data_IF_969329364997
#
_entry.id   IF_969329364997
#
_cell.length_a   1.000
_cell.length_b   1.000
_cell.length_c   1.000
_cell.angle_alpha   90.00
_cell.angle_beta   90.00
_cell.angle_gamma   90.00
#
_symmetry.space_group_name_H-M   'P 1'
#
loop_
_entity.id
_entity.type
_entity.pdbx_description
1 polymer ?
#
# COMPACT_ATOMS: atom_id res chain seq x y z
N UNK A 1 -31.58 33.26 16.63
CA UNK A 1 -32.85 33.55 15.73
C UNK A 1 -33.48 31.96 16.06
N UNK A 2 -34.11 31.22 16.54
CA UNK A 2 -34.67 30.14 16.64
C UNK A 2 -36.23 29.75 16.03
N UNK A 3 -36.45 29.41 14.73
CA UNK A 3 -37.55 28.38 14.84
C UNK A 3 -37.46 27.38 14.48
N UNK A 4 -38.20 26.38 15.50
CA UNK A 4 -38.88 24.96 15.36
C UNK A 4 -40.31 24.93 14.29
N UNK A 5 -40.96 23.98 13.79
CA UNK A 5 -41.50 22.86 14.40
C UNK A 5 -42.11 22.21 13.14
N UNK A 6 -41.68 21.37 12.60
CA UNK A 6 -42.62 19.69 12.64
C UNK A 6 -44.27 19.44 11.53
N UNK A 7 -44.66 18.32 11.50
CA UNK A 7 -43.52 17.23 11.01
C UNK A 7 -45.04 16.67 9.95
N UNK A 8 -44.25 15.24 9.08
CA UNK A 8 -45.31 14.54 8.96
C UNK A 8 -45.27 13.91 7.07
N UNK A 9 -45.84 12.51 7.58
CA UNK A 9 -45.71 11.59 6.22
C UNK A 9 -44.19 11.12 5.40
N UNK A 10 -44.13 9.69 5.38
CA UNK A 10 -44.41 8.54 5.71
C UNK A 10 -43.12 6.93 5.17
N UNK A 11 -43.52 6.38 6.09
CA UNK A 11 -42.98 5.23 6.17
C UNK A 11 -43.19 4.67 4.85
N UNK A 12 -42.08 4.27 3.82
CA UNK A 12 -42.21 3.15 3.01
C UNK A 12 -41.13 2.02 3.19
N UNK A 13 -41.72 1.43 3.52
CA UNK A 13 -41.27 -0.20 4.09
C UNK A 13 -40.87 -0.60 2.91
N UNK A 14 -38.99 -0.73 2.48
CA UNK A 14 -38.12 -1.43 1.76
C UNK A 14 -38.65 -3.12 2.29
N UNK A 15 -39.59 -4.13 1.54
CA UNK A 15 -39.27 -4.78 1.86
C UNK A 15 -38.02 -5.68 1.04
N UNK A 16 -37.50 -6.62 1.76
CA UNK A 16 -36.66 -7.54 1.60
C UNK A 16 -36.63 -8.06 0.13
N UNK A 17 -36.13 -7.87 -0.53
CA UNK A 17 -35.65 -8.31 -1.93
C UNK A 17 -33.63 -8.62 -2.09
N UNK A 18 -33.60 -9.89 -2.18
CA UNK A 18 -32.77 -10.58 -3.13
C UNK A 18 -31.33 -10.65 -2.11
N UNK A 19 -31.34 -12.07 -1.10
CA UNK A 19 -29.53 -11.73 -0.85
C UNK A 19 -28.67 -12.35 -2.52
N UNK A 20 -28.48 -11.09 -2.51
CA UNK A 20 -27.36 -11.25 -3.67
C UNK A 20 -26.08 -12.52 -3.13
N UNK A 21 -26.34 -13.54 -3.86
CA UNK A 21 -25.55 -14.55 -4.15
C UNK A 21 -24.51 -13.98 -4.40
N UNK A 22 -23.32 -13.97 -3.64
CA UNK A 22 -21.89 -13.30 -3.73
C UNK A 22 -21.52 -14.67 -4.82
N UNK A 23 -21.10 -14.11 -5.79
CA UNK A 23 -20.68 -15.18 -6.49
C UNK A 23 -19.55 -14.70 -6.51
N UNK A 24 -18.24 -15.62 -5.55
CA UNK A 24 -17.44 -15.42 -4.73
C UNK A 24 -16.79 -16.70 -6.18
N UNK A 25 -16.34 -15.94 -7.54
CA UNK A 25 -15.27 -16.59 -7.84
C UNK A 25 -14.64 -17.15 -7.66
N UNK A 26 -14.60 -18.32 -7.63
CA UNK A 26 -13.64 -19.99 -6.95
C UNK A 26 -12.24 -19.54 -7.25
N UNK A 27 -11.15 -19.32 -6.73
CA UNK A 27 -10.07 -19.86 -7.81
C UNK A 27 -9.87 -21.23 -7.75
N UNK A 28 -10.15 -21.13 -9.33
CA UNK A 28 -9.75 -23.36 -9.69
C UNK A 28 -8.39 -23.67 -9.16
N UNK A 29 -7.64 -22.86 -9.15
CA UNK A 29 -6.47 -24.08 -8.81
C UNK A 29 -6.53 -23.92 -7.27
N UNK A 30 -6.61 -23.20 -7.01
CA UNK A 30 -6.78 -23.51 -4.84
C UNK A 30 -7.61 -24.38 -4.50
N UNK A 31 -9.00 -24.30 -5.25
CA UNK A 31 -9.90 -25.75 -5.10
C UNK A 31 -9.06 -26.82 -5.09
N UNK A 32 -8.71 -26.85 -5.89
CA UNK A 32 -7.59 -28.07 -6.66
C UNK A 32 -6.71 -28.56 -5.60
N UNK A 33 -5.81 -27.59 -5.06
CA UNK A 33 -4.61 -27.55 -4.24
C UNK A 33 -4.36 -26.40 -3.32
N UNK A 34 -5.25 -26.53 -2.55
CA UNK A 34 -5.46 -25.84 -1.54
C UNK A 34 -4.14 -25.83 -0.38
N UNK A 35 -3.58 -26.66 -0.85
CA UNK A 35 -2.35 -26.26 0.08
C UNK A 35 -0.67 -25.66 -1.04
N UNK A 36 -1.26 -25.37 -1.80
CA UNK A 36 0.15 -25.05 -2.80
C UNK A 36 0.22 -23.93 -2.88
N UNK A 37 1.65 -23.25 -2.40
CA UNK A 37 2.41 -22.70 -1.83
C UNK A 37 3.03 -21.33 -3.18
N UNK A 38 3.68 -22.28 -4.15
CA UNK A 38 4.19 -21.77 -5.38
C UNK A 38 2.87 -21.12 -6.15
N UNK A 39 2.27 -19.79 -5.69
CA UNK A 39 1.01 -19.46 -6.96
C UNK A 39 1.33 -18.38 -7.12
N UNK A 40 2.55 -17.51 -6.40
CA UNK A 40 2.50 -15.85 -6.92
C UNK A 40 3.06 -16.30 -8.37
N UNK A 41 2.80 -16.66 -9.59
CA UNK A 41 3.17 -16.85 -11.08
C UNK A 41 1.90 -16.30 -11.37
N UNK A 42 1.89 -15.29 -12.26
CA UNK A 42 0.94 -14.41 -12.94
C UNK A 42 -0.01 -15.20 -13.67
N UNK A 43 0.45 -16.95 -13.77
CA UNK A 43 -0.94 -17.18 -14.18
C UNK A 43 -1.30 -18.18 -13.16
N UNK A 44 -0.75 -18.14 -11.72
CA UNK A 44 -1.57 -19.19 -10.78
C UNK A 44 -1.97 -18.23 -9.77
N UNK A 45 -1.45 -16.97 -9.83
CA UNK A 45 -2.03 -16.35 -8.97
C UNK A 45 -3.72 -15.62 -9.23
N UNK A 46 -4.14 -14.94 -9.84
CA UNK A 46 -5.18 -14.63 -10.56
C UNK A 46 -5.93 -15.80 -10.77
N UNK A 47 -7.29 -15.85 -10.09
CA UNK A 47 -8.69 -16.50 -10.86
C UNK A 47 -9.76 -15.63 -11.79
N UNK A 48 -9.98 -16.01 -12.78
CA UNK A 48 -10.91 -15.48 -13.87
C UNK A 48 -12.26 -16.31 -13.86
N UNK A 49 -13.17 -15.67 -13.55
CA UNK A 49 -14.57 -15.46 -14.32
C UNK A 49 -14.51 -14.74 -15.39
N UNK A 50 -14.71 -15.58 -16.69
CA UNK A 50 -14.77 -15.17 -18.13
C UNK A 50 -16.76 -14.41 -17.95
N UNK A 51 -17.33 -15.08 -17.54
CA UNK A 51 -18.49 -15.17 -17.48
C UNK A 51 -19.08 -13.51 -16.91
N UNK A 52 -18.69 -13.55 -15.92
CA UNK A 52 -19.03 -12.16 -15.50
C UNK A 52 -18.10 -11.08 -15.29
N UNK A 53 -16.85 -11.04 -15.63
CA UNK A 53 -15.54 -10.44 -15.74
C UNK A 53 -14.86 -10.02 -14.39
N UNK A 54 -15.29 -11.20 -13.16
CA UNK A 54 -14.22 -11.12 -12.20
C UNK A 54 -13.10 -11.43 -12.39
N UNK A 55 -12.17 -10.72 -11.99
CA UNK A 55 -11.01 -11.28 -11.61
C UNK A 55 -10.67 -11.27 -10.02
N UNK A 56 -10.66 -12.23 -9.74
CA UNK A 56 -9.66 -12.34 -8.10
C UNK A 56 -8.20 -12.82 -7.86
N UNK A 57 -7.81 -12.96 -6.96
CA UNK A 57 -6.62 -13.46 -6.37
C UNK A 57 -6.29 -14.81 -5.19
N UNK A 58 -5.24 -15.45 -5.52
CA UNK A 58 -5.33 -16.50 -4.43
C UNK A 58 -5.57 -16.11 -3.09
N UNK A 59 -5.99 -14.62 -2.89
CA UNK A 59 -6.28 -14.71 -1.76
C UNK A 59 -8.08 -13.81 -1.32
N UNK A 60 -8.69 -14.24 -2.23
CA UNK A 60 -9.89 -13.91 -2.32
C UNK A 60 -10.37 -12.04 -3.00
N UNK A 61 -8.99 -11.70 -2.63
CA UNK A 61 -9.03 -9.85 -3.21
C UNK A 61 -9.52 -9.59 -4.68
N UNK A 62 -10.44 -9.22 -4.83
CA UNK A 62 -10.63 -8.56 -6.24
C UNK A 62 -10.03 -7.70 -6.87
N UNK A 63 -9.62 -7.76 -8.80
CA UNK A 63 -8.35 -7.35 -8.66
C UNK A 63 -8.96 -6.51 -10.89
N UNK A 64 -8.34 -5.69 -10.59
CA UNK A 64 -8.96 -4.80 -12.09
C UNK A 64 -7.17 -4.67 -12.49
N UNK A 65 -7.18 -4.98 -14.01
CA UNK A 65 -6.06 -4.85 -14.94
C UNK A 65 -6.01 -3.78 -15.48
N UNK A 66 -4.74 -2.56 -15.40
CA UNK A 66 -4.63 -1.08 -15.50
C UNK A 66 -3.32 -1.30 -16.39
N UNK A 67 -3.81 -0.12 -17.36
CA UNK A 67 -2.42 -0.26 -18.28
C UNK A 67 -1.41 1.08 -17.52
N UNK A 68 -0.62 1.23 -17.48
CA UNK A 68 0.41 2.65 -17.34
C UNK A 68 -0.21 3.67 -17.94
N UNK A 69 -0.88 3.80 -18.58
CA UNK A 69 -1.74 5.52 -19.72
C UNK A 69 -2.66 5.58 -18.29
N UNK A 70 -3.39 4.52 -17.42
CA UNK A 70 -4.26 4.86 -16.34
C UNK A 70 -3.59 5.58 -15.62
N UNK A 71 -1.76 5.08 -14.86
CA UNK A 71 -1.37 5.34 -13.95
C UNK A 71 -0.88 6.81 -14.25
N UNK A 72 -0.09 6.37 -15.12
CA UNK A 72 -0.13 8.41 -16.02
C UNK A 72 -1.46 9.61 -15.55
N UNK A 73 -2.45 9.13 -16.68
CA UNK A 73 -3.80 9.94 -16.45
C UNK A 73 -4.19 10.03 -15.19
N UNK A 74 -3.94 9.14 -14.29
CA UNK A 74 -4.57 9.62 -12.73
C UNK A 74 -3.67 10.78 -12.20
N UNK A 75 -2.33 10.35 -11.99
CA UNK A 75 -0.95 11.09 -11.54
C UNK A 75 -1.29 12.72 -12.26
N UNK A 76 -1.11 12.95 -13.28
CA UNK A 76 -1.14 14.04 -14.24
C UNK A 76 -2.58 14.85 -14.00
N UNK A 77 -3.45 14.01 -14.23
CA UNK A 77 -4.99 14.32 -14.33
C UNK A 77 -5.25 15.36 -12.25
N UNK A 78 -4.49 14.29 -11.21
CA UNK A 78 -4.75 15.37 -10.04
C UNK A 78 -3.72 16.50 -10.12
N UNK A 79 -2.40 16.25 -10.52
CA UNK A 79 -1.41 17.15 -10.81
C UNK A 79 -2.50 18.81 -11.20
N UNK A 80 -2.90 18.79 -12.25
CA UNK A 80 -3.89 19.21 -13.03
C UNK A 80 -4.79 20.31 -12.29
N UNK A 81 -5.55 19.04 -11.29
CA UNK A 81 -7.08 19.39 -11.04
C UNK A 81 -6.23 20.34 -9.37
N UNK A 82 -5.41 19.74 -8.80
CA UNK A 82 -4.96 20.37 -7.47
C UNK A 82 -3.72 20.92 -6.95
N UNK A 83 -2.86 20.76 -8.17
CA UNK A 83 -1.28 21.10 -8.35
C UNK A 83 -0.62 20.83 -7.36
N UNK A 84 0.36 21.06 -6.68
CA UNK A 84 1.05 20.73 -5.71
C UNK A 84 0.91 19.88 -4.14
N UNK A 85 -0.74 19.83 -4.19
CA UNK A 85 -1.34 19.17 -3.48
C UNK A 85 -1.64 17.70 -3.37
N UNK A 86 -1.48 17.43 -4.67
CA UNK A 86 -1.80 15.98 -5.61
C UNK A 86 -0.99 14.94 -4.75
N UNK A 87 0.49 15.59 -4.23
CA UNK A 87 1.28 14.86 -3.37
C UNK A 87 0.91 14.31 -2.31
N UNK A 88 0.27 15.48 -1.63
CA UNK A 88 -0.45 14.72 -0.18
C UNK A 88 -1.99 14.13 -0.54
N UNK A 89 -2.87 14.38 -1.57
CA UNK A 89 -4.05 13.50 -1.92
C UNK A 89 -3.19 11.90 -2.08
N UNK A 90 -2.62 11.80 -2.87
CA UNK A 90 -1.65 10.15 -3.40
C UNK A 90 -0.97 9.37 -1.87
N UNK A 91 -0.48 10.47 -1.38
CA UNK A 91 -0.20 10.06 0.35
C UNK A 91 -1.56 9.35 1.20
N UNK A 92 -2.27 10.33 0.94
CA UNK A 92 -4.02 9.71 1.56
C UNK A 92 -4.23 8.45 1.10
N UNK A 93 -4.46 8.84 -0.25
CA UNK A 93 -5.11 7.73 -0.79
C UNK A 93 -4.15 6.68 -0.86
N UNK A 94 -2.78 6.40 -0.10
CA UNK A 94 -1.96 5.26 0.11
C UNK A 94 -2.54 4.69 1.78
N UNK A 95 -2.23 5.94 2.33
CA UNK A 95 -2.60 5.67 4.18
C UNK A 95 -4.27 4.95 3.88
N UNK A 96 -4.57 5.14 3.23
CA UNK A 96 -6.53 4.34 3.58
C UNK A 96 -6.57 3.20 2.73
N UNK A 97 -5.14 3.14 1.44
CA UNK A 97 -5.44 1.75 1.08
C UNK A 97 -4.62 0.39 2.02
N UNK A 98 -3.05 0.95 2.71
CA UNK A 98 -2.42 -0.03 3.53
C UNK A 98 -3.21 -0.10 4.55
N UNK A 99 -3.92 0.50 5.12
CA UNK A 99 -5.13 0.53 6.15
C UNK A 99 -5.81 -0.99 6.12
N UNK A 100 -6.38 -0.52 5.03
CA UNK A 100 -7.81 -1.99 4.50
C UNK A 100 -7.07 -3.26 4.03
N UNK A 101 -5.50 -3.14 3.57
CA UNK A 101 -4.72 -3.76 3.46
C UNK A 101 -4.38 -4.45 4.36
N UNK A 102 -3.73 -3.94 5.68
CA UNK A 102 -3.29 -4.74 6.64
C UNK A 102 -4.86 -5.43 7.20
N UNK A 103 -5.93 -5.10 7.26
CA UNK A 103 -6.88 -6.00 8.11
C UNK A 103 -6.94 -6.91 7.31
N UNK A 104 -7.04 -6.91 5.65
CA UNK A 104 -7.17 -8.10 4.92
C UNK A 104 -6.28 -9.02 5.39
N UNK A 105 -4.94 -8.61 5.08
CA UNK A 105 -3.56 -9.45 5.30
C UNK A 105 -4.04 -9.93 6.43
N UNK A 106 -4.11 -9.84 7.60
CA UNK A 106 -4.33 -9.95 8.79
C UNK A 106 -5.31 -11.39 8.55
N UNK A 107 -6.67 -11.53 8.09
CA UNK A 107 -7.62 -12.27 7.44
C UNK A 107 -7.32 -13.10 6.89
N UNK A 108 -6.74 -13.27 5.71
CA UNK A 108 -6.34 -14.11 4.61
C UNK A 108 -4.62 -14.66 5.09
N UNK A 109 -4.27 -14.22 5.77
CA UNK A 109 -2.58 -14.56 6.03
C UNK A 109 -2.93 -16.12 7.18
N UNK A 110 -4.14 -15.42 8.33
CA UNK A 110 -4.40 -16.52 9.51
C UNK A 110 -5.13 -17.89 8.54
N UNK A 111 -5.87 -17.37 7.58
CA UNK A 111 -6.93 -18.62 6.87
C UNK A 111 -5.74 -19.55 6.21
N UNK A 112 -4.77 -18.76 5.30
CA UNK A 112 -3.40 -19.83 4.84
C UNK A 112 -2.62 -20.33 5.58
N UNK A 113 -1.80 -19.94 6.74
CA UNK A 113 -1.11 -20.43 7.92
C UNK A 113 -1.27 -20.64 8.78
N UNK A 114 -2.91 -20.72 9.53
CA UNK A 114 -3.48 -21.02 10.26
C UNK A 114 -2.79 -20.71 11.68
N UNK A 115 -2.45 -19.11 11.24
CA UNK A 115 -1.24 -18.71 12.41
C UNK A 115 -1.49 -17.17 12.27
N UNK A 116 -1.69 -16.36 13.66
CA UNK A 116 -1.58 -14.99 13.91
C UNK A 116 -0.26 -14.31 13.11
N UNK A 117 -0.27 -13.35 12.35
CA UNK A 117 0.78 -12.43 12.27
C UNK A 117 2.07 -12.42 13.70
N UNK A 118 1.89 -11.98 14.20
CA UNK A 118 2.54 -11.97 16.04
C UNK A 118 3.07 -13.09 16.66
N UNK A 119 2.51 -14.54 15.78
CA UNK A 119 2.75 -15.83 16.37
C UNK A 119 4.16 -16.15 15.26
N UNK A 120 3.95 -15.33 14.13
CA UNK A 120 5.63 -15.93 13.33
C UNK A 120 6.56 -14.87 13.09
N UNK A 121 7.60 -15.69 12.12
CA UNK A 121 9.01 -14.55 12.15
C UNK A 121 8.27 -13.30 11.47
N UNK A 122 8.15 -12.49 11.65
CA UNK A 122 8.16 -10.82 11.10
C UNK A 122 8.64 -11.00 9.55
N UNK A 123 10.20 -11.59 9.27
CA UNK A 123 10.35 -11.21 7.74
C UNK A 123 9.70 -12.70 7.33
N UNK A 124 9.15 -13.33 7.71
CA UNK A 124 8.19 -14.56 6.69
C UNK A 124 6.64 -13.54 6.20
N UNK A 125 6.37 -13.33 7.76
CA UNK A 125 4.67 -12.70 7.73
C UNK A 125 5.08 -11.24 6.19
N UNK A 126 6.11 -10.45 6.37
CA UNK A 126 6.46 -9.06 5.52
C UNK A 126 6.31 -9.79 3.85
N UNK A 127 7.70 -10.71 3.73
CA UNK A 127 7.30 -11.55 3.30
C UNK A 127 6.25 -11.86 1.93
N UNK A 128 5.43 -12.76 2.59
CA UNK A 128 4.15 -13.44 2.76
C UNK A 128 3.04 -12.10 2.21
N UNK A 129 3.35 -10.62 3.09
CA UNK A 129 2.37 -9.54 2.96
C UNK A 129 2.92 -9.11 1.31
N UNK A 130 4.29 -9.01 0.80
CA UNK A 130 4.79 -8.55 -0.43
C UNK A 130 4.33 -9.16 -1.97
N UNK A 131 4.70 -10.93 -1.46
CA UNK A 131 4.35 -12.13 -2.36
C UNK A 131 3.13 -11.11 -3.62
N UNK A 132 2.12 -11.43 -2.83
CA UNK A 132 0.87 -10.64 -4.15
C UNK A 132 1.30 -9.27 -4.52
N UNK A 133 1.68 -8.68 -4.12
CA UNK A 133 1.78 -7.01 -4.31
C UNK A 133 3.06 -7.27 -6.13
N UNK A 134 3.91 -8.29 -6.00
CA UNK A 134 5.03 -8.14 -6.75
C UNK A 134 4.37 -9.15 -7.84
N UNK A 135 3.29 -10.52 -7.54
CA UNK A 135 2.29 -11.22 -8.66
C UNK A 135 1.65 -9.86 -9.63
N UNK A 136 1.36 -9.01 -8.84
CA UNK A 136 0.29 -7.97 -9.33
C UNK A 136 1.23 -6.56 -9.68
N UNK A 137 2.32 -6.87 -9.80
CA UNK A 137 3.09 -5.77 -10.72
C UNK A 137 3.67 -4.67 -10.21
N UNK A 138 3.35 -4.49 -8.78
CA UNK A 138 3.69 -3.08 -8.15
C UNK A 138 5.19 -3.08 -7.83
N UNK A 139 6.43 -4.01 -8.22
CA UNK A 139 7.57 -3.96 -7.89
C UNK A 139 8.01 -5.30 -6.84
N UNK A 140 9.33 -5.34 -7.39
CA UNK A 140 9.83 -6.04 -5.78
C UNK A 140 10.31 -5.25 -4.25
N UNK A 141 10.55 -6.26 -3.31
CA UNK A 141 11.21 -5.33 -2.31
C UNK A 141 12.27 -5.62 -1.75
N UNK A 142 13.01 -4.84 -0.78
CA UNK A 142 14.10 -5.24 0.11
C UNK A 142 13.72 -4.64 1.27
N UNK A 143 13.36 -5.21 2.45
CA UNK A 143 13.38 -4.43 3.86
C UNK A 143 14.72 -4.42 4.84
N UNK A 144 15.03 -3.55 5.16
CA UNK A 144 15.86 -2.98 5.98
C UNK A 144 15.68 -3.14 7.43
N UNK A 145 15.19 -4.26 8.55
CA UNK A 145 15.16 -4.00 10.04
C UNK A 145 16.23 -3.72 11.38
N UNK A 146 17.50 -3.69 10.43
CA UNK A 146 18.19 -3.34 11.04
C UNK A 146 18.02 -2.33 12.28
N UNK A 147 17.27 -1.15 12.03
CA UNK A 147 17.31 -0.26 12.84
C UNK A 147 15.86 -0.30 13.77
N UNK A 148 15.35 -1.31 13.23
CA UNK A 148 13.54 -1.76 14.21
C UNK A 148 13.79 -1.10 15.93
N UNK A 149 14.86 -1.67 16.39
CA UNK A 149 14.99 -1.74 18.25
C UNK A 149 14.86 0.19 17.84
N UNK A 150 15.54 1.00 17.30
CA UNK A 150 15.22 2.25 16.83
C UNK A 150 13.71 2.82 16.87
N UNK A 151 13.32 1.82 16.08
CA UNK A 151 11.59 2.64 15.95
C UNK A 151 11.55 2.99 14.41
N UNK A 152 12.78 2.93 13.43
CA UNK A 152 12.32 3.10 12.23
C UNK A 152 12.44 1.98 11.51
N UNK A 153 12.71 2.07 9.93
CA UNK A 153 13.07 1.34 9.55
C UNK A 153 12.69 1.30 7.65
N UNK A 154 14.15 0.79 6.85
CA UNK A 154 13.99 0.99 5.39
C UNK A 154 13.42 0.08 4.61
N UNK A 155 12.62 0.88 3.48
CA UNK A 155 11.82 -0.24 2.22
C UNK A 155 12.61 -0.05 1.07
N UNK A 156 12.98 -0.79 0.20
CA UNK A 156 13.37 -0.65 -0.69
C UNK A 156 12.18 -0.66 -2.14
N UNK A 157 12.10 -0.23 -3.35
CA UNK A 157 11.32 -0.70 -3.96
C UNK A 157 11.85 -0.84 -5.25
N UNK A 158 12.38 -1.93 -5.93
CA UNK A 158 12.86 -2.20 -7.47
C UNK A 158 11.74 -2.46 -8.10
N UNK A 159 11.37 -1.92 -9.45
CA UNK A 159 11.03 -1.89 -10.48
C UNK A 159 9.10 -1.19 -9.93
N UNK A 160 9.30 -0.04 -9.11
CA UNK A 160 8.35 0.80 -9.06
C UNK A 160 6.88 0.95 -9.97
N UNK A 161 6.26 0.56 -10.06
CA UNK A 161 5.03 0.94 -11.13
C UNK A 161 4.66 2.25 -11.17
N UNK A 162 4.89 2.60 -10.31
CA UNK A 162 4.76 4.30 -10.15
C UNK A 162 5.66 4.83 -11.16
N UNK A 163 7.05 5.28 -10.25
CA UNK A 163 8.19 5.63 -10.63
C UNK A 163 8.49 5.24 -12.35
N UNK A 164 8.71 3.99 -12.84
CA UNK A 164 8.95 3.48 -13.91
C UNK A 164 7.80 3.83 -14.69
N UNK A 165 6.73 4.03 -14.59
CA UNK A 165 6.07 4.71 -15.66
C UNK A 165 5.66 6.31 -16.07
N UNK A 166 6.40 6.97 -15.06
CA UNK A 166 6.39 8.32 -14.92
C UNK A 166 8.28 8.92 -15.84
N UNK A 167 9.06 7.71 -15.37
CA UNK A 167 9.97 7.79 -16.08
C UNK A 167 11.25 8.98 -14.84
N UNK A 168 12.13 9.49 -15.61
CA UNK A 168 12.73 10.89 -14.85
C UNK A 168 12.64 11.81 -15.06
N UNK A 169 11.95 12.19 -13.85
CA UNK A 169 11.38 13.68 -13.65
C UNK A 169 12.29 14.12 -12.23
N UNK A 170 13.56 13.47 -12.19
CA UNK A 170 14.13 14.75 -11.27
C UNK A 170 13.35 15.02 -9.39
N UNK A 171 12.80 13.60 -9.31
CA UNK A 171 12.31 14.50 -7.56
C UNK A 171 11.92 13.18 -7.28
N UNK A 172 11.26 12.71 -6.00
CA UNK A 172 10.53 11.98 -5.45
C UNK A 172 9.22 11.76 -5.95
N UNK A 173 8.30 10.62 -6.81
CA UNK A 173 6.80 10.35 -7.07
C UNK A 173 6.34 9.49 -6.42
N UNK A 174 6.51 8.35 -5.45
CA UNK A 174 6.24 7.38 -5.01
C UNK A 174 5.01 7.91 -3.75
N UNK A 175 4.17 8.98 -3.75
CA UNK A 175 3.69 8.91 -2.46
C UNK A 175 2.35 8.14 -2.47
N UNK A 176 1.82 7.74 -3.16
CA UNK A 176 0.91 6.86 -3.34
C UNK A 176 1.76 5.39 -2.22
N UNK A 177 2.92 4.66 -2.40
CA UNK A 177 3.41 4.15 -1.78
C UNK A 177 3.73 4.31 -0.30
N UNK A 178 4.87 5.47 -0.56
CA UNK A 178 5.03 6.12 1.23
C UNK A 178 3.16 5.91 1.99
N UNK A 179 2.67 6.48 1.77
CA UNK A 179 1.25 6.15 2.19
C UNK A 179 0.59 4.91 2.34
N UNK A 180 0.80 4.10 1.23
CA UNK A 180 0.46 2.40 1.92
C UNK A 180 1.22 2.08 2.98
N UNK A 181 2.74 2.06 2.70
CA UNK A 181 3.78 1.60 3.90
C UNK A 181 2.99 2.47 5.27
N UNK A 182 3.20 3.40 5.78
CA UNK A 182 2.21 4.60 6.32
C UNK A 182 1.04 3.97 7.28
N UNK A 183 -0.33 3.69 6.20
CA UNK A 183 -1.25 3.24 6.40
C UNK A 183 -1.43 1.42 7.13
N UNK A 184 0.08 0.63 6.17
CA UNK A 184 -0.48 -0.32 6.22
C UNK A 184 0.56 -1.12 8.00
N UNK A 185 1.56 -0.38 8.31
CA UNK A 185 2.34 -0.78 8.88
C UNK A 185 1.39 -0.37 9.98
N UNK A 186 0.89 1.15 10.20
CA UNK A 186 0.15 2.03 11.11
C UNK A 186 -0.52 0.66 12.07
N UNK A 187 -1.67 0.07 10.91
CA UNK A 187 -2.55 -1.03 11.08
C UNK A 187 -1.96 -1.93 11.96
N UNK A 188 -0.88 -2.91 11.39
CA UNK A 188 -0.64 -3.93 11.84
C UNK A 188 0.73 -3.67 13.06
N UNK A 189 0.51 -2.49 13.73
CA UNK A 189 1.61 -2.16 14.92
C UNK A 189 0.63 -1.59 15.91
N UNK A 190 -0.68 -1.25 15.14
CA UNK A 190 -1.82 -0.36 16.03
C UNK A 190 -1.02 0.77 16.50
N UNK A 191 0.13 1.61 15.74
CA UNK A 191 0.46 2.83 16.46
C UNK A 191 0.38 3.54 14.76
N UNK A 192 0.35 5.23 15.33
CA UNK A 192 0.57 5.77 13.73
C UNK A 192 1.71 5.56 13.57
N UNK A 193 1.91 5.52 12.43
CA UNK A 193 3.58 5.50 11.88
C UNK A 193 3.37 6.61 10.48
N UNK A 194 4.36 6.93 10.33
CA UNK A 194 5.09 7.92 9.07
C UNK A 194 5.79 7.58 8.03
N UNK A 195 5.54 7.85 6.34
CA UNK A 195 6.38 6.76 5.67
C UNK A 195 6.68 8.02 4.88
N UNK A 196 8.34 8.57 4.26
CA UNK A 196 8.88 9.22 3.39
C UNK A 196 9.51 8.56 1.94
N UNK A 197 9.66 8.82 0.97
CA UNK A 197 10.70 8.51 -0.25
C UNK A 197 11.50 9.13 0.02
N UNK A 198 12.86 8.95 0.43
CA UNK A 198 14.11 9.25 0.54
C UNK A 198 14.80 9.74 -1.22
N UNK A 199 14.63 8.52 -1.98
CA UNK A 199 15.22 8.37 -2.96
C UNK A 199 14.38 7.54 -4.13
N UNK A 200 14.48 8.06 -5.16
CA UNK A 200 13.45 7.67 -6.17
C UNK A 200 14.42 6.96 -7.09
N UNK A 201 14.03 6.18 -8.18
CA UNK A 201 13.93 6.09 -9.52
C UNK A 201 14.12 6.67 -10.68
N UNK A 202 13.27 7.76 -10.15
CA UNK A 202 12.30 8.88 -11.34
C UNK A 202 13.70 9.91 -10.52
N UNK A 203 14.59 10.00 -10.31
CA UNK A 203 15.32 10.72 -9.75
C UNK A 203 17.04 10.07 -10.25
N UNK A 204 17.03 9.32 -11.60
CA UNK A 204 18.20 8.14 -11.76
C UNK A 204 18.84 7.22 -11.02
N UNK A 205 18.11 6.99 -9.82
CA UNK A 205 18.64 5.71 -9.06
C UNK A 205 18.15 4.27 -9.49
N UNK A 206 18.52 3.66 -8.97
CA UNK A 206 18.22 2.00 -9.34
C UNK A 206 16.99 1.48 -8.82
N UNK A 207 16.67 2.13 -7.74
CA UNK A 207 15.36 1.64 -6.92
C UNK A 207 14.57 2.95 -5.97
N UNK A 208 13.28 2.81 -5.21
CA UNK A 208 13.17 3.40 -5.29
C UNK A 208 13.38 3.31 -3.07
N UNK A 209 13.70 4.35 -2.21
CA UNK A 209 13.78 3.77 -0.83
C UNK A 209 13.19 4.91 0.01
N UNK A 210 12.58 4.26 0.91
CA UNK A 210 11.58 4.78 1.68
C UNK A 210 11.90 4.61 2.97
N UNK A 211 11.89 5.56 3.86
CA UNK A 211 11.78 5.40 5.29
C UNK A 211 10.56 5.63 5.95
N UNK A 212 10.59 3.96 6.91
CA UNK A 212 9.34 4.24 7.58
C UNK A 212 9.47 4.30 9.48
N UNK A 213 8.80 5.32 10.06
CA UNK A 213 8.95 5.73 11.23
C UNK A 213 7.50 6.27 11.81
N UNK A 214 8.05 7.00 13.50
CA UNK A 214 6.80 7.92 13.69
C UNK A 214 6.81 9.05 13.10
N UNK A 215 6.37 10.36 13.08
CA UNK A 215 6.29 11.31 12.49
C UNK A 215 7.23 12.37 12.92
N UNK A 216 7.63 12.03 14.01
CA UNK A 216 9.06 13.11 14.22
C UNK A 216 10.32 12.98 13.72
N UNK A 217 10.58 11.97 13.10
CA UNK A 217 11.49 11.52 12.46
C UNK A 217 10.91 11.62 11.14
N UNK A 218 10.35 11.59 10.31
CA UNK A 218 9.57 11.50 9.17
C UNK A 218 9.86 13.36 8.71
N UNK A 219 9.21 13.90 9.78
CA UNK A 219 9.55 15.29 9.81
C UNK A 219 11.20 16.32 9.89
N UNK A 220 11.89 15.00 10.56
CA UNK A 220 13.53 15.49 10.33
C UNK A 220 13.84 15.09 9.25
N UNK A 221 13.61 13.57 8.49
CA UNK A 221 14.27 13.31 7.54
C UNK A 221 14.05 14.44 6.07
N UNK A 222 12.52 15.30 6.26
CA UNK A 222 11.54 15.84 5.29
C UNK A 222 12.72 17.18 5.43
N UNK A 223 12.82 17.55 6.20
CA UNK A 223 13.24 18.50 6.80
C UNK A 223 14.53 18.60 5.46
N UNK A 224 16.06 17.52 6.47
CA UNK A 224 17.05 17.25 5.82
C UNK A 224 16.77 17.08 3.66
N UNK A 225 16.12 16.35 3.17
CA UNK A 225 15.91 16.31 1.96
C UNK A 225 15.51 17.39 1.70
N UNK A 226 14.70 18.09 2.26
CA UNK A 226 14.42 19.74 1.40
C UNK A 226 15.68 20.75 1.57
N UNK A 227 16.51 20.77 2.39
CA UNK A 227 18.10 21.02 2.36
C UNK A 227 19.10 20.55 1.98
N UNK A 228 18.52 19.45 0.91
CA UNK A 228 19.53 18.77 -0.17
C UNK A 228 20.17 17.55 0.94
N UNK A 229 19.87 17.03 2.01
CA UNK A 229 20.41 15.89 2.00
C UNK A 229 19.90 14.35 1.11
N UNK A 230 21.48 13.72 0.54
CA UNK A 230 21.13 12.90 0.26
C UNK A 230 20.36 11.39 0.98
N UNK A 231 19.60 10.11 0.45
CA UNK A 231 19.43 9.23 1.29
C UNK A 231 20.57 8.94 1.98
N UNK A 232 21.53 9.01 1.78
CA UNK A 232 22.69 8.43 2.37
C UNK A 232 23.13 9.19 4.10
N UNK A 233 22.93 10.66 3.96
CA UNK A 233 22.90 11.49 4.21
C UNK A 233 21.66 11.50 5.78
N UNK A 234 20.67 11.53 5.01
CA UNK A 234 19.39 11.17 5.95
C UNK A 234 19.82 9.63 6.65
N UNK A 235 20.28 8.87 6.38
CA UNK A 235 20.30 7.12 7.04
C UNK A 235 21.59 7.53 8.33
N UNK A 236 22.87 8.15 7.55
CA UNK A 236 23.48 8.29 8.43
C UNK A 236 23.09 8.92 9.91
N UNK A 237 22.46 10.40 9.95
CA UNK A 237 22.02 11.22 10.71
C UNK A 237 21.21 10.73 11.73
N UNK A 238 20.55 9.81 11.20
CA UNK A 238 19.26 8.72 11.93
C UNK A 238 19.73 8.10 12.43
N UNK A 239 20.95 6.92 12.17
CA UNK A 239 21.38 5.87 13.16
C UNK A 239 22.49 6.46 13.84
N UNK A 240 23.10 7.85 13.88
CA UNK A 240 23.07 8.77 14.74
C UNK A 240 22.50 9.31 15.95
N UNK A 241 21.41 9.27 15.83
CA UNK A 241 19.85 9.35 16.92
C UNK A 241 19.73 10.84 16.65
N UNK A 242 20.02 11.32 15.29
CA UNK A 242 19.73 12.76 15.07
C UNK A 242 17.92 13.07 14.97
N UNK A 243 17.53 13.72 15.66
CA UNK A 243 16.02 14.13 15.55
C UNK A 243 15.59 15.59 15.68
N UNK A 244 15.97 16.20 14.37
CA UNK A 244 15.91 17.91 13.96
C UNK A 244 16.90 18.36 15.12
N UNK A 245 17.52 19.94 15.13
CA UNK A 245 17.97 20.42 15.85
C UNK A 245 17.22 21.18 16.94
#
# INVERSE_FOLDING_TARGET
MAVSSEPGMSNLDYESGSAHNKSTSVHGIKQRHPQRRNHYGLNNFFGHDNQSGIVTDWNSGRNIFITEDFVIGLITGLEEEVGGASTVVMYNIGIEWGQRDADFFQQWFKQEYDRDIRQTSLTFALEAWWWPFTAQGWGNWELDLSEQKNGFMFINIFDSAVARTLGDVGKPVCHLYAGMFAGFFSGIVKKTLSCIEIQCYAMGETYCKFLLGKTERIDAATFWQNEGATARDIEKRLRNGELLP
#
